data_IF_882539452653
#
_entry.id   IF_882539452653
#
_cell.length_a   1.000
_cell.length_b   1.000
_cell.length_c   1.000
_cell.angle_alpha   90.00
_cell.angle_beta   90.00
_cell.angle_gamma   90.00
#
_symmetry.space_group_name_H-M   'P 1'
#
loop_
_entity.id
_entity.type
_entity.pdbx_description
1 polymer ?
#
# COMPACT_ATOMS: atom_id res chain seq x y z
N UNK A 1 14.13 -10.54 -20.01
CA UNK A 1 13.52 -9.11 -19.90
C UNK A 1 14.58 -8.41 -19.70
N UNK A 2 15.12 -7.77 -19.09
CA UNK A 2 15.79 -6.55 -19.12
C UNK A 2 16.34 -6.29 -20.77
N UNK A 3 17.07 -6.95 -21.69
CA UNK A 3 17.41 -6.98 -23.07
C UNK A 3 16.12 -6.72 -23.56
N UNK A 4 15.21 -7.59 -23.65
CA UNK A 4 14.04 -6.77 -24.30
C UNK A 4 13.02 -5.33 -23.83
N UNK A 5 13.96 -4.57 -22.87
CA UNK A 5 13.72 -3.41 -22.31
C UNK A 5 14.93 -2.75 -23.07
N UNK A 6 15.94 -3.23 -23.50
CA UNK A 6 17.01 -2.12 -24.29
C UNK A 6 17.68 -1.61 -23.02
N UNK A 7 17.77 -2.52 -22.16
CA UNK A 7 18.41 -2.32 -20.72
C UNK A 7 19.27 -3.54 -20.30
N UNK A 8 20.37 -3.16 -19.36
CA UNK A 8 21.40 -3.96 -19.42
C UNK A 8 21.34 -3.76 -17.22
N UNK A 9 21.59 -4.65 -16.81
CA UNK A 9 21.09 -5.01 -14.89
C UNK A 9 21.96 -3.84 -14.50
N UNK A 10 22.92 -3.10 -14.47
CA UNK A 10 23.81 -2.16 -14.33
C UNK A 10 22.60 -0.72 -14.71
N UNK A 11 22.16 -0.02 -15.98
CA UNK A 11 21.40 1.14 -15.84
C UNK A 11 20.45 0.37 -15.58
N UNK A 12 19.73 -0.83 -14.84
CA UNK A 12 18.43 -0.66 -14.24
C UNK A 12 18.65 -0.73 -13.00
N UNK A 13 19.66 -1.26 -12.44
CA UNK A 13 20.18 -0.85 -10.76
C UNK A 13 20.44 0.49 -10.55
N UNK A 14 21.23 1.20 -11.46
CA UNK A 14 21.14 2.64 -10.89
C UNK A 14 20.26 3.38 -11.39
N UNK A 15 19.33 3.10 -12.21
CA UNK A 15 17.91 3.68 -12.00
C UNK A 15 16.66 3.76 -10.45
N UNK A 16 16.99 2.07 -10.08
CA UNK A 16 16.26 1.99 -9.19
C UNK A 16 16.70 2.35 -8.00
N UNK A 17 17.92 2.56 -8.06
CA UNK A 17 18.59 3.48 -6.84
C UNK A 17 18.19 4.91 -6.73
N UNK A 18 18.78 5.61 -7.87
CA UNK A 18 17.65 7.02 -7.73
C UNK A 18 16.62 7.19 -7.77
N UNK A 19 15.78 6.11 -8.06
CA UNK A 19 14.35 6.21 -7.44
C UNK A 19 14.09 6.18 -5.83
N UNK A 20 14.84 5.17 -5.42
CA UNK A 20 14.99 5.15 -3.68
C UNK A 20 15.69 6.18 -3.38
N UNK A 21 16.81 6.97 -3.96
CA UNK A 21 17.25 8.33 -3.16
C UNK A 21 15.84 9.59 -3.37
N UNK A 22 15.31 9.53 -4.74
CA UNK A 22 14.35 10.82 -4.94
C UNK A 22 12.93 10.46 -4.27
N UNK A 23 12.87 9.10 -4.31
CA UNK A 23 11.71 9.09 -2.83
C UNK A 23 11.55 8.65 -1.40
N UNK A 24 12.80 8.75 -1.20
CA UNK A 24 13.15 8.58 -0.18
C UNK A 24 12.67 7.18 0.95
N UNK A 25 12.56 6.12 -0.18
CA UNK A 25 12.10 4.93 0.10
C UNK A 25 12.09 4.06 -1.03
N UNK A 26 11.67 2.76 -0.87
CA UNK A 26 11.46 1.67 -1.66
C UNK A 26 10.57 1.91 -2.85
N UNK A 27 10.87 1.41 -3.87
CA UNK A 27 9.90 1.92 -5.45
C UNK A 27 9.10 0.58 -5.33
N UNK A 28 9.22 -0.09 -4.28
CA UNK A 28 8.00 -1.47 -4.19
C UNK A 28 8.25 -2.25 -3.09
N UNK A 29 7.25 -3.02 -2.31
CA UNK A 29 7.35 -3.57 -1.41
C UNK A 29 8.49 -4.55 -1.59
N UNK A 30 9.54 -5.16 -1.14
CA UNK A 30 10.43 -6.45 -1.45
C UNK A 30 9.54 -7.58 -0.44
N UNK A 31 8.66 -8.27 -1.32
CA UNK A 31 8.08 -9.46 -0.71
C UNK A 31 8.71 -10.63 -1.62
N UNK A 32 9.03 -11.89 -1.08
CA UNK A 32 8.89 -13.09 -1.59
C UNK A 32 7.50 -13.91 -1.78
N UNK A 33 6.62 -13.20 -0.77
CA UNK A 33 4.89 -13.48 -0.97
C UNK A 33 4.26 -12.48 -1.63
N UNK A 34 3.81 -13.61 -3.21
CA UNK A 34 3.13 -12.69 -3.82
C UNK A 34 1.99 -12.22 -3.79
N UNK A 35 1.20 -12.82 -2.85
CA UNK A 35 0.11 -12.90 -2.10
C UNK A 35 -0.13 -11.33 -1.06
N UNK A 36 -1.19 -10.37 -1.42
CA UNK A 36 -1.46 -9.68 0.18
C UNK A 36 -1.25 -10.52 1.36
N UNK A 37 -0.88 -9.75 2.60
CA UNK A 37 -1.11 -10.34 3.62
C UNK A 37 -2.43 -10.92 4.40
N UNK A 38 -2.63 -11.92 4.94
CA UNK A 38 -4.28 -12.33 4.94
C UNK A 38 -4.51 -10.91 5.95
N UNK A 39 -4.25 -10.25 6.72
CA UNK A 39 -4.66 -8.97 7.02
C UNK A 39 -5.10 -7.83 5.65
N UNK A 40 -4.58 -7.93 5.46
CA UNK A 40 -4.93 -6.70 4.04
C UNK A 40 -6.15 -7.07 3.07
N UNK A 41 -6.03 -8.41 3.36
CA UNK A 41 -6.91 -9.67 2.66
C UNK A 41 -8.25 -9.42 3.06
N UNK A 42 -8.45 -9.34 4.60
CA UNK A 42 -9.56 -8.90 5.48
C UNK A 42 -9.45 -7.37 5.72
N UNK A 43 -8.95 -6.56 5.82
CA UNK A 43 -9.51 -5.23 5.77
C UNK A 43 -10.04 -5.00 4.25
N UNK A 44 -9.37 -5.17 3.22
CA UNK A 44 -10.12 -4.96 2.38
C UNK A 44 -11.16 -5.58 1.73
N UNK A 45 -11.78 -6.85 2.38
CA UNK A 45 -13.55 -7.82 2.19
C UNK A 45 -14.04 -7.07 3.14
N UNK A 46 -14.04 -6.14 4.56
CA UNK A 46 -14.59 -5.68 5.35
C UNK A 46 -14.83 -4.71 5.00
N UNK A 47 -14.19 -3.56 3.83
CA UNK A 47 -14.37 -2.65 3.12
C UNK A 47 -15.13 -2.55 2.09
N UNK A 48 -15.29 -3.82 1.46
CA UNK A 48 -15.89 -4.27 0.04
C UNK A 48 -17.85 -4.58 1.32
N UNK A 49 -17.66 -5.19 2.12
CA UNK A 49 -18.32 -5.64 2.84
C UNK A 49 -19.58 -4.34 3.14
N UNK A 50 -18.78 -3.20 3.43
CA UNK A 50 -18.96 -1.92 4.48
C UNK A 50 -19.69 -1.53 2.82
N UNK A 51 -19.55 -1.36 1.93
CA UNK A 51 -19.80 -0.68 0.52
C UNK A 51 -20.82 -1.34 -0.06
N UNK A 52 -20.93 -2.77 0.62
CA UNK A 52 -22.33 -3.65 0.20
C UNK A 52 -23.42 -3.44 1.11
N UNK A 53 -23.57 -2.12 2.10
CA UNK A 53 -24.13 -2.30 2.74
C UNK A 53 -24.39 -3.74 3.92
N UNK A 54 -23.74 -4.66 4.31
CA UNK A 54 -23.58 -6.33 5.18
C UNK A 54 -23.30 -5.49 6.43
N UNK A 55 -22.11 -4.58 6.42
CA UNK A 55 -22.02 -4.38 7.64
C UNK A 55 -21.86 -2.58 7.94
N UNK A 56 -22.13 -2.33 9.04
CA UNK A 56 -21.75 -0.94 9.32
C UNK A 56 -20.97 -0.40 10.23
N UNK A 57 -20.18 0.79 9.64
CA UNK A 57 -18.85 1.05 10.07
C UNK A 57 -19.13 2.32 10.75
N UNK A 58 -18.23 2.86 11.72
CA UNK A 58 -18.44 4.22 12.56
C UNK A 58 -17.47 4.73 11.15
N UNK A 59 -18.82 6.29 11.14
CA UNK A 59 -18.62 7.55 9.90
C UNK A 59 -18.56 8.57 11.12
N UNK A 60 -17.24 9.53 10.52
CA UNK A 60 -17.07 10.45 10.94
C UNK A 60 -17.05 11.87 10.36
N UNK A 61 -18.11 13.27 10.35
CA UNK A 61 -17.97 14.31 9.97
C UNK A 61 -16.69 15.02 9.53
N UNK A 62 -15.64 14.97 10.63
CA UNK A 62 -14.49 15.53 11.08
C UNK A 62 -13.40 15.22 11.79
N UNK A 63 -12.74 15.82 10.78
CA UNK A 63 -10.95 14.99 11.31
C UNK A 63 -10.78 15.11 12.86
N UNK A 64 -10.80 16.10 13.66
CA UNK A 64 -11.15 16.02 15.22
C UNK A 64 -11.79 14.69 15.55
N UNK A 65 -13.28 14.58 15.62
CA UNK A 65 -14.02 13.37 16.13
C UNK A 65 -12.79 11.97 15.48
N UNK A 66 -12.87 12.27 14.40
CA UNK A 66 -12.15 10.59 13.62
C UNK A 66 -10.53 10.72 14.38
N UNK A 67 -9.97 11.69 14.86
CA UNK A 67 -8.56 11.49 15.69
C UNK A 67 -8.58 11.24 17.10
N UNK A 68 -9.82 11.45 17.50
CA UNK A 68 -10.28 11.05 19.40
C UNK A 68 -10.68 9.50 19.31
N UNK A 69 -11.43 9.64 17.80
CA UNK A 69 -11.99 7.77 17.66
C UNK A 69 -10.36 6.96 17.56
N UNK A 70 -9.19 7.30 17.22
CA UNK A 70 -8.14 6.84 16.43
C UNK A 70 -6.76 6.41 17.70
N UNK A 71 -7.05 8.02 18.78
CA UNK A 71 -6.03 7.77 19.86
C UNK A 71 -6.42 7.76 20.96
N UNK A 72 -7.88 6.87 20.97
CA UNK A 72 -8.47 6.31 22.38
C UNK A 72 -8.29 7.37 23.60
N UNK A 73 -8.24 8.82 23.18
CA UNK A 73 -8.62 10.23 23.90
C UNK A 73 -9.64 10.69 24.39
#
# INVERSE_FOLDING_TARGET
MLKKLGTNTNSAINMFLRQCDREQGLVFIPSMNTTPSKELLESLQEIEDYKNGKIELDSYDDVKSLRSALTDD
#
